data_IF_237997786986
#
_entry.id   IF_237997786986
#
_cell.length_a   1.000
_cell.length_b   1.000
_cell.length_c   1.000
_cell.angle_alpha   90.00
_cell.angle_beta   90.00
_cell.angle_gamma   90.00
#
_symmetry.space_group_name_H-M   'P 1'
#
loop_
_entity.id
_entity.type
_entity.pdbx_description
1 polymer ?
#
# COMPACT_ATOMS: atom_id res chain seq x y z
N UNK A 1 -13.62 30.54 60.64
CA UNK A 1 -13.90 29.58 59.88
C UNK A 1 -12.99 30.02 58.64
N UNK A 2 -11.89 29.63 58.39
CA UNK A 2 -10.96 29.72 56.88
C UNK A 2 -11.42 28.73 56.34
N UNK A 3 -11.94 29.62 54.75
CA UNK A 3 -11.81 28.90 53.60
C UNK A 3 -10.65 28.84 52.76
N UNK A 4 -9.73 27.91 53.19
CA UNK A 4 -8.58 26.88 52.74
C UNK A 4 -9.14 26.48 50.99
N UNK A 5 -9.24 26.87 50.31
CA UNK A 5 -9.07 26.36 48.57
C UNK A 5 -7.85 25.84 48.77
N UNK A 6 -8.05 24.02 48.59
CA UNK A 6 -6.91 23.83 48.42
C UNK A 6 -6.18 23.74 47.21
N UNK A 7 -4.90 24.21 46.87
CA UNK A 7 -4.12 24.34 46.29
C UNK A 7 -4.64 23.21 45.11
N UNK A 8 -4.86 23.73 43.71
CA UNK A 8 -4.99 22.86 42.60
C UNK A 8 -3.63 21.75 42.52
N UNK A 9 -3.90 20.59 42.40
CA UNK A 9 -2.50 19.70 42.07
C UNK A 9 -1.44 20.25 41.01
N UNK A 10 -0.28 20.26 41.13
CA UNK A 10 0.76 20.79 39.88
C UNK A 10 0.02 19.54 38.56
N UNK A 11 -0.36 20.26 37.61
CA UNK A 11 -0.99 19.59 36.39
C UNK A 11 0.18 18.83 36.08
N UNK A 12 -0.26 17.24 36.52
CA UNK A 12 0.53 16.25 35.80
C UNK A 12 0.65 16.80 34.17
N UNK A 13 2.04 16.42 33.79
CA UNK A 13 2.25 16.70 32.52
C UNK A 13 1.78 15.13 31.89
N UNK A 14 0.01 15.75 30.88
CA UNK A 14 -0.35 14.67 30.37
C UNK A 14 1.00 13.86 29.16
N UNK A 15 1.27 13.04 29.81
CA UNK A 15 2.15 11.95 28.72
C UNK A 15 1.08 10.73 28.26
N UNK A 16 0.41 11.57 27.23
CA UNK A 16 -0.31 10.51 26.44
C UNK A 16 0.31 10.33 25.10
N UNK A 17 0.36 8.95 25.26
CA UNK A 17 0.91 8.15 24.17
C UNK A 17 -0.36 7.76 22.87
N UNK A 18 -0.58 7.75 21.96
CA UNK A 18 -1.43 8.18 21.02
C UNK A 18 -0.85 6.91 19.67
N UNK A 19 -0.45 6.36 20.04
CA UNK A 19 0.11 5.07 19.59
C UNK A 19 -0.58 4.03 18.64
N UNK A 20 -0.44 3.51 17.57
CA UNK A 20 -1.18 2.32 17.06
C UNK A 20 -1.07 0.60 18.19
N UNK A 21 -0.04 0.81 18.61
CA UNK A 21 0.22 -0.45 19.90
C UNK A 21 -1.20 -0.47 20.03
N UNK A 22 -2.51 -0.12 20.62
CA UNK A 22 -3.12 -0.53 21.06
C UNK A 22 -4.35 -1.74 20.22
N UNK A 23 -3.75 -1.09 19.12
CA UNK A 23 -5.16 -1.81 18.20
C UNK A 23 -4.22 -3.50 18.06
N UNK A 24 -3.00 -3.55 17.98
CA UNK A 24 -2.29 -4.86 18.20
C UNK A 24 -2.52 -5.56 19.17
N UNK A 25 -2.10 -4.89 20.36
CA UNK A 25 -2.51 -5.12 21.57
C UNK A 25 -4.02 -5.86 22.15
N UNK A 26 -4.67 -4.73 21.51
CA UNK A 26 -6.35 -5.80 21.56
C UNK A 26 -6.52 -6.67 20.83
N UNK A 27 -5.78 -7.19 19.54
CA UNK A 27 -5.70 -7.99 18.53
C UNK A 27 -5.30 -9.49 19.17
N UNK A 28 -4.51 -8.99 19.79
CA UNK A 28 -3.46 -9.92 20.45
C UNK A 28 -4.70 -10.36 21.83
N UNK A 29 -4.75 -9.87 22.12
CA UNK A 29 -5.58 -10.01 23.40
C UNK A 29 -6.84 -10.75 23.54
N UNK A 30 -7.78 -10.62 22.52
CA UNK A 30 -8.75 -11.48 21.71
C UNK A 30 -9.12 -12.55 20.74
N UNK A 31 -7.61 -12.65 19.90
CA UNK A 31 -7.17 -13.21 19.03
C UNK A 31 -6.58 -14.83 19.08
N UNK A 32 -5.20 -14.06 20.16
CA UNK A 32 -4.24 -15.29 20.45
C UNK A 32 -5.00 -16.60 20.91
N UNK A 33 -4.38 -17.51 20.29
CA UNK A 33 -5.37 -19.49 20.44
C UNK A 33 -5.12 -19.53 21.92
N UNK A 34 -5.59 -19.35 22.60
CA UNK A 34 -5.85 -20.06 24.16
C UNK A 34 -6.20 -21.18 24.67
N UNK A 35 -7.09 -21.48 23.71
CA UNK A 35 -8.20 -22.58 23.82
C UNK A 35 -7.13 -24.11 24.34
N UNK A 36 -7.06 -25.54 25.19
CA UNK A 36 -6.77 -26.18 25.15
C UNK A 36 -7.06 -27.02 23.90
N UNK A 37 -6.27 -28.14 23.58
CA UNK A 37 -6.68 -28.87 22.02
C UNK A 37 -6.71 -30.33 22.66
N UNK A 38 -7.54 -30.85 22.58
CA UNK A 38 -7.44 -32.41 22.91
C UNK A 38 -7.25 -33.13 21.81
N UNK A 39 -6.18 -33.83 21.54
CA UNK A 39 -5.19 -34.69 20.05
C UNK A 39 -6.17 -36.26 20.57
N UNK A 40 -7.01 -36.39 19.83
CA UNK A 40 -6.86 -38.04 18.98
C UNK A 40 -7.32 -38.48 17.83
N UNK A 41 -7.12 -39.90 17.96
CA UNK A 41 -7.24 -40.30 16.58
C UNK A 41 -8.39 -40.42 15.60
N UNK A 42 -8.34 -40.11 14.16
CA UNK A 42 -9.46 -40.40 13.42
C UNK A 42 -9.73 -41.87 13.16
N UNK A 43 -11.08 -42.53 12.90
CA UNK A 43 -11.24 -43.44 11.89
C UNK A 43 -10.15 -44.01 10.78
N UNK A 44 -9.14 -42.78 10.38
CA UNK A 44 -8.39 -43.20 9.67
C UNK A 44 -6.88 -43.32 10.03
N UNK A 45 -6.57 -43.40 11.51
CA UNK A 45 -5.41 -42.95 12.11
C UNK A 45 -4.77 -41.77 12.02
N UNK A 46 -5.38 -40.87 11.81
CA UNK A 46 -5.07 -39.24 11.63
C UNK A 46 -5.05 -39.17 13.08
N UNK A 47 -3.93 -38.04 13.56
CA UNK A 47 -3.98 -37.07 14.54
C UNK A 47 -4.87 -35.66 14.11
N UNK A 48 -5.99 -35.87 14.59
CA UNK A 48 -7.03 -34.97 15.15
C UNK A 48 -6.76 -33.83 15.92
N UNK A 49 -7.14 -32.79 16.29
CA UNK A 49 -7.31 -32.02 17.51
C UNK A 49 -8.36 -31.32 17.64
N UNK A 50 -9.31 -31.19 18.71
CA UNK A 50 -10.41 -30.66 18.49
C UNK A 50 -10.71 -29.55 20.16
N UNK A 51 -11.06 -28.18 19.97
CA UNK A 51 -10.73 -27.52 20.96
C UNK A 51 -11.89 -28.60 22.56
N UNK A 52 -10.99 -28.32 23.72
CA UNK A 52 -11.40 -28.82 24.62
C UNK A 52 -13.11 -27.66 25.73
N UNK A 53 -13.70 -29.27 25.77
CA UNK A 53 -14.96 -28.32 27.16
C UNK A 53 -14.60 -29.20 28.16
N UNK A 54 -14.76 -28.31 29.30
CA UNK A 54 -15.02 -28.65 30.55
C UNK A 54 -17.09 -29.74 30.81
N UNK A 55 -17.03 -30.15 31.77
CA UNK A 55 -17.97 -30.64 32.47
C UNK A 55 -19.19 -29.78 32.54
N UNK A 56 -19.33 -28.18 32.51
CA UNK A 56 -20.09 -27.79 32.14
C UNK A 56 -19.91 -26.77 31.17
N UNK A 57 -19.66 -27.08 29.71
CA UNK A 57 -20.02 -26.87 28.85
C UNK A 57 -18.69 -25.58 28.46
N UNK A 58 -17.95 -25.60 29.48
CA UNK A 58 -17.13 -24.44 29.41
C UNK A 58 -15.43 -24.40 28.16
N UNK A 59 -15.09 -23.43 27.77
CA UNK A 59 -13.71 -23.75 27.06
C UNK A 59 -13.35 -23.76 28.06
N UNK A 60 -12.20 -25.27 27.73
CA UNK A 60 -11.10 -25.18 29.02
C UNK A 60 -9.59 -24.49 28.11
N UNK A 61 -8.94 -23.45 28.80
CA UNK A 61 -7.75 -22.74 28.53
C UNK A 61 -6.45 -23.62 28.75
N UNK A 62 -5.69 -23.33 27.92
CA UNK A 62 -4.19 -23.53 28.12
C UNK A 62 -3.09 -22.65 28.87
N UNK A 63 -2.97 -23.19 29.74
CA UNK A 63 -1.77 -22.06 30.63
C UNK A 63 -0.47 -21.57 30.14
N UNK A 64 -0.24 -22.34 29.56
CA UNK A 64 1.35 -21.81 28.61
C UNK A 64 0.57 -21.12 27.74
N UNK A 65 0.21 -21.29 27.19
CA UNK A 65 -1.07 -20.38 26.03
C UNK A 65 -1.24 -18.89 26.57
N UNK A 66 -1.72 -18.95 27.36
CA UNK A 66 -2.18 -17.95 28.44
C UNK A 66 -0.82 -17.10 28.69
N UNK A 67 -0.04 -17.94 29.43
CA UNK A 67 0.97 -17.12 29.87
C UNK A 67 2.44 -16.36 28.50
N UNK A 68 2.06 -17.40 27.45
CA UNK A 68 2.80 -16.83 25.92
C UNK A 68 2.23 -15.62 25.73
N UNK A 69 0.57 -15.56 25.49
CA UNK A 69 -0.09 -14.26 24.99
C UNK A 69 0.33 -13.00 25.97
N UNK A 70 0.05 -13.00 27.58
CA UNK A 70 0.34 -12.52 28.22
C UNK A 70 2.34 -11.53 28.64
N UNK A 71 2.61 -12.37 28.27
CA UNK A 71 4.36 -12.16 27.38
C UNK A 71 4.47 -11.64 26.61
N UNK A 72 3.89 -11.65 25.50
CA UNK A 72 3.74 -11.03 24.62
C UNK A 72 2.86 -9.65 24.42
N UNK A 73 1.71 -9.39 25.15
CA UNK A 73 1.16 -8.67 25.59
C UNK A 73 2.36 -7.29 26.26
N UNK A 74 2.99 -7.89 27.11
CA UNK A 74 4.15 -7.08 28.20
C UNK A 74 5.11 -6.80 26.88
N UNK A 75 5.40 -7.38 26.53
CA UNK A 75 6.78 -7.06 25.23
C UNK A 75 6.12 -5.89 24.28
N UNK A 76 5.02 -6.03 23.97
CA UNK A 76 4.45 -4.88 22.93
C UNK A 76 4.32 -3.80 23.32
N UNK A 77 3.78 -3.72 24.83
CA UNK A 77 3.24 -2.56 25.65
C UNK A 77 4.65 -2.10 25.74
N UNK A 78 6.18 -2.28 26.39
CA UNK A 78 7.14 -1.92 26.41
C UNK A 78 8.01 -1.22 25.17
N UNK A 79 7.72 -2.10 23.91
CA UNK A 79 8.32 -1.16 22.88
C UNK A 79 8.01 0.31 22.96
N UNK A 80 8.75 1.16 22.11
CA UNK A 80 8.56 2.72 21.99
C UNK A 80 7.52 3.01 21.29
N UNK A 81 7.06 4.11 21.77
CA UNK A 81 5.77 4.53 20.93
C UNK A 81 6.26 4.73 19.27
N UNK A 82 4.93 4.86 18.49
CA UNK A 82 5.02 4.64 17.58
C UNK A 82 3.83 5.87 16.84
N UNK A 83 4.61 6.79 16.08
CA UNK A 83 3.61 8.13 16.41
C UNK A 83 3.27 8.07 14.76
N UNK A 84 1.86 8.22 14.65
CA UNK A 84 0.94 8.09 13.37
C UNK A 84 1.81 9.03 12.43
N UNK A 85 1.52 9.36 11.00
CA UNK A 85 1.89 9.87 10.17
C UNK A 85 1.22 11.46 10.32
N UNK A 86 0.44 11.47 10.77
CA UNK A 86 -0.59 12.85 10.99
C UNK A 86 -0.15 13.37 12.07
N UNK A 87 0.28 12.51 13.27
CA UNK A 87 0.90 13.51 14.23
C UNK A 87 2.11 13.72 14.41
N UNK A 88 3.38 13.00 13.53
CA UNK A 88 4.16 13.35 13.26
C UNK A 88 4.37 14.65 12.35
N UNK A 89 3.39 14.88 11.40
CA UNK A 89 3.35 16.00 10.74
C UNK A 89 2.73 17.19 11.55
N UNK A 90 1.77 17.13 12.05
CA UNK A 90 1.50 18.11 13.27
C UNK A 90 2.40 18.72 13.95
N UNK A 91 3.18 17.87 14.54
CA UNK A 91 4.46 18.24 15.53
C UNK A 91 5.12 18.84 14.82
N UNK A 92 5.62 18.27 13.48
CA UNK A 92 6.73 18.85 12.78
C UNK A 92 6.35 20.56 12.27
N UNK A 93 5.48 20.67 11.64
CA UNK A 93 5.19 21.88 11.15
C UNK A 93 3.98 22.80 11.77
N UNK A 94 3.24 22.10 13.13
CA UNK A 94 2.47 22.93 13.51
C UNK A 94 1.12 22.73 13.16
N UNK A 95 0.14 23.11 14.58
CA UNK A 95 -1.35 23.50 13.60
C UNK A 95 -1.64 24.67 12.70
N UNK A 96 -1.00 25.42 13.02
CA UNK A 96 -1.15 26.69 12.15
C UNK A 96 -0.54 26.72 10.76
N UNK A 97 0.59 25.56 10.24
CA UNK A 97 1.00 25.42 8.93
C UNK A 97 -0.15 24.32 8.32
N UNK A 98 -0.78 22.98 9.14
CA UNK A 98 -1.32 21.77 8.55
C UNK A 98 -2.87 21.87 8.45
N UNK A 99 -3.80 22.00 7.25
CA UNK A 99 -4.96 21.83 7.67
C UNK A 99 -5.66 20.14 7.48
N UNK A 100 -6.21 19.83 8.66
CA UNK A 100 -6.02 18.80 8.89
C UNK A 100 -7.64 18.49 8.53
N UNK A 101 -7.66 17.55 7.92
CA UNK A 101 -9.42 17.44 7.36
C UNK A 101 -10.02 16.07 7.67
N UNK A 102 -9.55 15.47 8.41
CA UNK A 102 -10.14 13.89 9.03
C UNK A 102 -11.01 13.76 9.57
N UNK A 103 -11.62 12.58 9.93
CA UNK A 103 -12.63 11.58 10.59
C UNK A 103 -12.22 11.84 12.49
N UNK A 104 -10.98 12.83 12.91
CA UNK A 104 -10.37 12.66 14.05
C UNK A 104 -11.46 13.58 15.06
N UNK A 105 -12.19 13.29 16.35
CA UNK A 105 -12.64 14.25 17.44
C UNK A 105 -11.88 15.02 17.70
N UNK A 106 -10.50 14.33 18.13
CA UNK A 106 -9.37 15.26 18.80
C UNK A 106 -7.91 14.61 18.27
N UNK A 107 -7.10 15.73 19.04
CA UNK A 107 -5.83 15.73 18.62
C UNK A 107 -4.97 15.74 19.44
N UNK A 108 -3.74 15.43 19.45
CA UNK A 108 -2.39 15.71 20.47
C UNK A 108 -1.73 17.07 20.09
N UNK A 109 -1.18 18.24 20.46
CA UNK A 109 -1.17 19.49 20.24
C UNK A 109 0.43 19.00 21.42
N UNK A 110 1.55 19.36 20.95
CA UNK A 110 2.72 19.41 21.62
C UNK A 110 3.11 20.85 21.26
N UNK A 111 2.49 21.93 23.01
CA UNK A 111 2.76 23.57 22.92
C UNK A 111 4.99 23.90 22.81
N UNK A 112 4.93 25.38 22.71
CA UNK A 112 6.05 25.56 22.74
C UNK A 112 7.01 25.21 23.95
N UNK A 113 6.42 24.87 25.04
CA UNK A 113 6.72 24.58 26.27
C UNK A 113 7.08 23.10 26.58
N UNK A 114 6.91 22.47 25.28
CA UNK A 114 7.26 21.12 25.40
C UNK A 114 5.73 19.67 25.94
N UNK A 115 4.96 20.77 26.11
CA UNK A 115 3.67 20.41 27.16
C UNK A 115 2.50 19.66 26.24
N UNK A 116 2.22 18.73 26.33
CA UNK A 116 0.71 17.84 25.40
C UNK A 116 -0.42 18.19 25.66
N UNK A 117 -0.98 18.86 24.75
CA UNK A 117 -2.59 19.30 24.95
C UNK A 117 -3.16 18.66 23.99
N UNK A 118 -4.41 18.27 25.21
CA UNK A 118 -5.38 17.02 23.74
C UNK A 118 -6.41 18.59 23.41
N UNK A 119 -6.33 18.69 22.12
CA UNK A 119 -7.41 19.88 21.58
C UNK A 119 -8.77 18.43 20.70
N UNK A 120 -9.92 19.25 21.28
CA UNK A 120 -11.25 19.03 21.01
C UNK A 120 -11.57 19.05 19.28
N UNK A 121 -11.90 18.23 18.37
CA UNK A 121 -12.00 18.46 16.80
C UNK A 121 -13.70 18.78 16.95
N UNK A 122 -14.32 19.68 16.31
CA UNK A 122 -15.72 19.81 15.77
C UNK A 122 -15.98 19.40 14.54
N UNK A 123 -17.16 18.98 14.04
CA UNK A 123 -17.18 18.57 12.73
C UNK A 123 -17.05 19.48 11.46
N UNK A 124 -17.41 20.93 12.33
CA UNK A 124 -17.28 22.07 11.41
C UNK A 124 -15.69 22.49 11.26
N UNK A 125 -14.79 21.95 12.48
CA UNK A 125 -13.92 22.13 11.92
C UNK A 125 -12.98 21.89 11.10
N UNK A 126 -13.26 21.00 9.92
CA UNK A 126 -12.61 20.32 8.40
C UNK A 126 -13.20 21.61 7.62
N UNK A 127 -14.81 22.27 7.96
CA UNK A 127 -14.82 22.95 6.89
C UNK A 127 -13.56 24.56 6.75
N UNK A 128 -13.83 24.48 7.83
CA UNK A 128 -12.79 25.73 8.30
C UNK A 128 -10.81 25.71 8.51
N UNK A 129 -10.61 24.11 8.31
CA UNK A 129 -9.71 23.94 7.35
C UNK A 129 -9.26 23.73 6.01
N UNK A 130 -10.24 23.73 5.12
CA UNK A 130 -10.18 23.40 4.38
C UNK A 130 -10.20 24.63 3.77
N UNK A 131 -11.34 25.62 4.00
CA UNK A 131 -11.09 27.20 4.06
C UNK A 131 -9.52 27.67 3.86
N UNK A 132 -9.13 27.32 5.03
CA UNK A 132 -7.77 28.10 5.28
C UNK A 132 -6.67 27.60 4.77
N UNK A 133 -6.48 26.10 4.21
CA UNK A 133 -6.56 25.25 2.98
C UNK A 133 -6.76 26.60 1.62
N UNK A 134 -7.76 26.62 0.95
CA UNK A 134 -7.54 27.11 -0.37
C UNK A 134 -7.84 28.78 -0.34
N UNK A 135 -7.72 29.53 1.15
CA UNK A 135 -7.19 30.86 1.21
C UNK A 135 -6.00 31.05 1.04
N UNK A 136 -4.98 30.12 1.42
CA UNK A 136 -3.94 30.09 1.36
C UNK A 136 -2.95 30.04 2.87
N UNK A 137 -3.94 30.53 3.83
CA UNK A 137 -3.50 30.56 5.37
C UNK A 137 -2.66 29.39 5.67
N UNK A 138 -3.15 28.10 5.19
CA UNK A 138 -2.46 26.92 5.15
C UNK A 138 -1.88 26.25 4.62
N UNK A 139 -0.63 25.74 4.62
CA UNK A 139 0.03 25.37 3.54
C UNK A 139 0.07 23.83 3.08
N UNK A 140 0.05 23.13 3.86
CA UNK A 140 -0.19 21.41 3.93
C UNK A 140 -1.34 21.14 4.42
N UNK A 141 -1.76 20.37 3.83
CA UNK A 141 -3.73 19.28 3.76
C UNK A 141 -3.18 18.06 3.73
N UNK A 142 -3.85 17.66 5.29
CA UNK A 142 -4.05 16.58 5.22
C UNK A 142 -5.70 16.08 5.09
N UNK A 143 -5.31 14.57 4.52
CA UNK A 143 -7.18 14.86 4.34
C UNK A 143 -7.20 13.03 4.51
N UNK A 144 -8.62 12.55 5.22
CA UNK A 144 -8.81 11.07 5.25
C UNK A 144 -10.14 11.12 4.28
N UNK A 145 -10.36 9.86 4.19
CA UNK A 145 -11.70 9.66 3.34
C UNK A 145 -13.05 9.93 4.39
N UNK A 146 -12.70 9.63 5.75
CA UNK A 146 -13.89 9.99 6.62
C UNK A 146 -13.86 11.50 6.60
N UNK A 147 -13.15 12.34 6.39
CA UNK A 147 -13.04 14.01 6.67
C UNK A 147 -13.37 14.51 4.82
N UNK A 148 -12.76 13.83 4.01
CA UNK A 148 -12.93 14.09 2.90
C UNK A 148 -14.24 14.80 1.90
N UNK A 149 -14.90 14.01 2.44
CA UNK A 149 -16.66 13.79 1.35
C UNK A 149 -17.23 14.73 0.69
N UNK A 150 -17.75 15.08 -0.46
CA UNK A 150 -17.88 15.92 -1.13
C UNK A 150 -16.61 17.20 -1.40
N UNK A 151 -15.70 17.16 -0.81
CA UNK A 151 -14.93 18.52 -0.72
C UNK A 151 -13.80 18.33 -2.23
N UNK A 152 -13.34 19.85 -2.21
CA UNK A 152 -12.36 19.46 -3.50
C UNK A 152 -10.98 20.02 -2.54
N UNK A 153 -9.88 20.18 -3.36
CA UNK A 153 -8.39 20.77 -2.96
C UNK A 153 -7.55 21.05 -4.02
N UNK A 154 -8.35 20.63 -5.04
CA UNK A 154 -7.50 21.00 -6.39
C UNK A 154 -7.13 22.74 -6.31
N UNK A 155 -6.35 23.05 -7.18
CA UNK A 155 -5.73 24.13 -7.32
C UNK A 155 -6.34 25.34 -8.73
N UNK A 156 -7.79 25.38 -7.99
CA UNK A 156 -8.85 26.00 -8.66
C UNK A 156 -8.61 27.21 -8.69
N UNK A 157 -9.00 28.27 -10.27
CA UNK A 157 -8.77 29.19 -11.04
C UNK A 157 -9.07 30.64 -10.45
N UNK A 158 -10.57 30.07 -9.11
CA UNK A 158 -11.19 31.03 -8.40
C UNK A 158 -10.73 30.97 -7.41
N UNK A 159 -10.15 30.39 -6.42
CA UNK A 159 -9.26 30.39 -5.32
C UNK A 159 -7.95 30.88 -5.23
N UNK A 160 -7.79 31.87 -3.87
CA UNK A 160 -6.32 32.47 -3.82
C UNK A 160 -5.23 31.43 -3.91
N UNK A 161 -5.46 29.92 -3.37
CA UNK A 161 -4.15 29.33 -3.10
C UNK A 161 -4.36 28.33 -4.58
N UNK A 162 -3.19 28.93 -5.64
CA UNK A 162 -3.40 28.34 -6.71
C UNK A 162 -2.13 27.17 -7.08
N UNK A 163 -1.20 27.37 -5.79
CA UNK A 163 0.37 26.95 -5.77
C UNK A 163 -0.08 25.14 -6.29
N UNK A 164 1.12 24.70 -7.43
CA UNK A 164 0.71 23.61 -7.92
C UNK A 164 0.49 22.45 -6.37
N UNK A 165 -0.13 21.63 -6.43
CA UNK A 165 -0.53 20.51 -5.63
C UNK A 165 0.98 19.07 -5.60
N UNK A 166 0.84 18.84 -4.82
CA UNK A 166 2.14 17.98 -4.71
C UNK A 166 1.49 16.72 -3.62
N UNK A 167 0.92 16.17 -4.40
CA UNK A 167 -0.13 15.27 -3.19
C UNK A 167 0.86 13.70 -3.06
N UNK A 168 1.17 13.67 -1.62
CA UNK A 168 1.76 12.28 -0.84
C UNK A 168 0.74 11.52 -0.95
N UNK A 169 1.04 10.38 -0.85
CA UNK A 169 -0.09 9.24 -0.89
C UNK A 169 0.50 8.53 -0.07
N UNK A 170 0.12 8.31 1.03
CA UNK A 170 0.50 7.60 2.37
C UNK A 170 -0.17 6.60 2.80
N UNK A 171 -1.30 6.10 2.67
CA UNK A 171 -2.24 5.35 2.79
C UNK A 171 -3.44 5.08 1.77
N UNK A 172 -2.82 4.94 0.04
CA UNK A 172 -4.10 3.88 -0.62
C UNK A 172 -5.23 3.13 -0.12
N UNK A 173 -6.56 3.90 -0.40
CA UNK A 173 -7.53 3.26 0.65
C UNK A 173 -7.38 1.44 -0.39
N UNK A 174 -7.72 0.62 0.20
CA UNK A 174 -7.94 -1.23 0.26
C UNK A 174 -8.40 -0.93 -1.30
N UNK A 175 -9.80 -0.17 -1.63
CA UNK A 175 -10.57 -0.58 -2.80
C UNK A 175 -10.35 0.53 -3.90
N UNK A 176 -10.62 0.59 -4.53
CA UNK A 176 -9.98 0.96 -6.34
C UNK A 176 -10.75 2.75 -6.13
N UNK A 177 -11.69 2.36 -5.96
CA UNK A 177 -13.01 3.72 -5.71
C UNK A 177 -12.42 4.51 -4.61
N UNK A 178 -12.37 4.21 -3.64
CA UNK A 178 -12.10 4.54 -2.68
C UNK A 178 -10.69 5.85 -3.07
N UNK A 179 -9.66 5.42 -3.27
CA UNK A 179 -8.15 5.79 -3.92
C UNK A 179 -8.27 6.85 -4.68
N UNK A 180 -9.36 6.38 -6.04
CA UNK A 180 -9.56 7.13 -6.99
C UNK A 180 -10.12 8.49 -6.34
N UNK A 181 -11.24 8.25 -5.34
CA UNK A 181 -11.77 9.39 -5.09
C UNK A 181 -10.84 10.11 -4.38
N UNK A 182 -9.80 10.15 -3.90
CA UNK A 182 -9.13 10.64 -2.87
C UNK A 182 -8.15 11.56 -4.06
N UNK A 183 -7.86 10.81 -5.03
CA UNK A 183 -6.80 11.36 -6.14
C UNK A 183 -7.65 12.83 -6.29
N UNK A 184 -8.77 12.36 -7.11
CA UNK A 184 -9.98 12.86 -7.34
C UNK A 184 -10.32 14.37 -6.54
N UNK A 185 -9.60 14.73 -5.25
CA UNK A 185 -10.12 15.96 -4.39
C UNK A 185 -8.69 16.85 -4.73
N UNK A 186 -7.58 16.51 -5.65
CA UNK A 186 -6.59 17.43 -5.91
C UNK A 186 -6.75 17.42 -7.43
N UNK A 187 -7.32 17.10 -8.29
CA UNK A 187 -6.84 16.93 -9.40
C UNK A 187 -8.86 16.82 -10.50
N UNK A 188 -8.46 17.83 -10.99
CA UNK A 188 -10.31 18.70 -11.22
C UNK A 188 -9.87 19.06 -12.55
N UNK A 189 -11.06 19.78 -13.05
CA UNK A 189 -11.19 20.57 -14.31
C UNK A 189 -10.97 21.67 -13.52
N UNK A 190 -10.72 22.73 -14.41
CA UNK A 190 -10.50 24.38 -13.65
C UNK A 190 -9.28 24.69 -12.81
N UNK A 191 -7.91 23.93 -13.01
CA UNK A 191 -7.04 24.08 -12.16
C UNK A 191 -5.92 24.81 -12.76
N UNK A 192 -5.42 25.73 -12.37
CA UNK A 192 -4.02 26.79 -12.56
C UNK A 192 -3.24 25.84 -12.83
N UNK A 193 -3.12 24.67 -12.21
CA UNK A 193 -1.91 23.51 -12.41
C UNK A 193 -1.97 22.10 -12.21
N UNK A 194 -1.49 21.26 -12.93
CA UNK A 194 -1.76 20.04 -12.90
C UNK A 194 -1.45 19.24 -11.41
N UNK A 195 -2.19 18.40 -10.49
CA UNK A 195 -1.06 17.95 -9.55
C UNK A 195 0.20 17.21 -9.59
N UNK A 196 1.15 16.98 -8.85
CA UNK A 196 2.01 15.86 -9.02
C UNK A 196 1.85 14.75 -8.15
N UNK A 197 1.62 13.66 -8.04
CA UNK A 197 1.23 12.30 -7.00
C UNK A 197 2.74 11.54 -6.61
N UNK A 198 3.09 11.78 -5.83
CA UNK A 198 4.41 11.10 -5.10
C UNK A 198 3.75 9.93 -4.31
N UNK A 199 3.38 8.52 -4.60
CA UNK A 199 3.24 7.65 -3.51
C UNK A 199 4.63 7.12 -2.80
N UNK A 200 4.12 7.72 -1.50
CA UNK A 200 5.00 6.86 -0.54
C UNK A 200 5.64 5.92 0.34
N UNK A 201 6.58 5.20 0.10
CA UNK A 201 6.76 4.34 0.54
C UNK A 201 7.98 3.85 1.92
N UNK A 202 7.85 2.89 2.63
CA UNK A 202 9.72 2.89 2.94
C UNK A 202 10.32 1.82 2.73
N UNK A 203 11.51 1.91 3.23
CA UNK A 203 12.62 0.54 2.82
C UNK A 203 11.94 -0.68 2.86
N UNK A 204 10.52 -1.32 3.80
CA UNK A 204 10.38 -2.33 3.94
C UNK A 204 9.48 -3.13 2.55
N UNK A 205 10.10 -3.58 1.36
CA UNK A 205 10.01 -4.11 0.42
C UNK A 205 7.98 -4.63 0.55
N UNK A 206 7.74 -5.56 1.38
CA UNK A 206 6.58 -5.22 1.96
C UNK A 206 5.29 -4.66 0.97
N UNK A 207 5.59 -3.79 1.67
CA UNK A 207 4.68 -2.41 0.80
C UNK A 207 5.07 -2.21 -0.62
N UNK A 208 5.74 -2.83 -1.10
CA UNK A 208 5.02 -2.36 -3.11
C UNK A 208 4.15 -3.20 -3.34
N UNK A 209 3.95 -4.29 -2.41
CA UNK A 209 2.66 -4.84 -2.49
C UNK A 209 1.40 -3.33 -2.95
N UNK A 210 1.38 -2.86 -2.11
CA UNK A 210 0.50 -1.42 -2.25
C UNK A 210 0.81 -1.03 -3.19
N UNK A 211 1.89 -0.67 -3.85
CA UNK A 211 2.48 0.28 -4.99
C UNK A 211 1.51 -0.43 -6.07
N UNK A 212 2.00 -1.87 -6.43
CA UNK A 212 1.38 -2.89 -7.84
C UNK A 212 0.22 -2.66 -7.73
N UNK A 213 -0.64 -2.74 -6.58
CA UNK A 213 -2.42 -2.41 -6.08
C UNK A 213 -2.30 -1.02 -6.85
N UNK A 214 -1.74 -0.27 -6.51
CA UNK A 214 -1.84 0.96 -6.84
C UNK A 214 -1.60 1.65 -8.68
N UNK A 215 -0.55 1.16 -8.85
CA UNK A 215 -0.37 1.15 -10.52
C UNK A 215 -0.89 0.83 -11.09
N UNK A 216 -1.99 -0.60 -10.87
CA UNK A 216 -3.40 -0.67 -12.31
C UNK A 216 -4.05 -0.26 -11.93
N UNK A 217 -4.21 0.67 -10.46
CA UNK A 217 -5.85 1.95 -10.51
C UNK A 217 -5.07 3.08 -11.07
N UNK A 218 -4.13 3.34 -11.29
CA UNK A 218 -3.73 4.90 -11.77
C UNK A 218 -3.76 4.86 -13.13
N UNK A 219 -3.66 3.37 -14.21
CA UNK A 219 -3.91 3.20 -15.37
C UNK A 219 -5.67 3.05 -15.66
N UNK A 220 -6.29 2.67 -14.72
CA UNK A 220 -7.17 2.58 -15.36
C UNK A 220 -7.89 3.95 -14.94
N UNK A 221 -7.58 4.68 -13.99
CA UNK A 221 -8.05 6.02 -13.91
C UNK A 221 -7.83 6.62 -14.80
N UNK A 222 -7.07 6.94 -15.85
CA UNK A 222 -6.43 7.06 -17.52
C UNK A 222 -7.57 6.67 -18.15
N UNK A 223 -7.77 5.40 -18.24
CA UNK A 223 -8.88 4.81 -18.85
C UNK A 223 -10.13 5.39 -18.70
N UNK A 224 -10.22 5.63 -17.68
CA UNK A 224 -12.05 6.19 -17.33
C UNK A 224 -12.22 7.50 -17.37
N UNK A 225 -10.90 8.18 -17.53
CA UNK A 225 -11.46 10.06 -17.47
C UNK A 225 -11.26 10.73 -18.53
N UNK A 226 -11.04 10.17 -19.73
CA UNK A 226 -10.84 10.64 -21.21
C UNK A 226 -11.13 9.94 -22.15
N UNK A 227 -10.91 8.17 -22.08
CA UNK A 227 -10.77 7.46 -23.00
C UNK A 227 -9.27 7.61 -23.90
N UNK A 228 -8.22 8.18 -22.98
CA UNK A 228 -7.26 8.44 -22.53
C UNK A 228 -6.23 7.95 -21.76
N UNK A 229 -5.84 6.92 -21.43
CA UNK A 229 -4.19 7.18 -20.32
C UNK A 229 -3.91 8.07 -20.34
N UNK A 230 -3.66 9.15 -20.37
CA UNK A 230 -2.96 9.95 -20.64
C UNK A 230 -2.43 11.03 -19.52
N UNK A 231 -3.03 10.56 -18.04
CA UNK A 231 -2.67 11.52 -16.73
C UNK A 231 -2.23 10.75 -15.69
N UNK A 232 -0.86 10.64 -16.11
CA UNK A 232 0.50 10.40 -14.77
C UNK A 232 0.82 9.06 -14.46
N UNK A 233 0.77 7.99 -15.13
CA UNK A 233 0.84 6.61 -15.08
C UNK A 233 2.21 6.02 -16.10
N UNK A 234 2.35 6.79 -17.34
CA UNK A 234 3.45 6.44 -18.06
C UNK A 234 4.44 6.76 -17.97
N UNK A 235 5.35 5.89 -17.33
CA UNK A 235 6.82 6.06 -16.39
C UNK A 235 6.75 6.60 -14.76
N UNK A 236 5.65 6.33 -14.12
CA UNK A 236 5.47 6.53 -12.75
C UNK A 236 5.82 4.54 -12.50
N UNK A 237 5.58 3.75 -12.51
CA UNK A 237 5.66 2.28 -12.70
C UNK A 237 6.55 1.38 -13.35
N UNK A 238 7.46 0.61 -13.17
CA UNK A 238 7.89 -0.74 -13.85
C UNK A 238 6.65 -1.80 -14.33
N UNK A 239 7.07 -2.23 -15.35
CA UNK A 239 5.75 -3.49 -15.61
C UNK A 239 6.22 -4.65 -14.34
N UNK A 240 7.45 -4.45 -13.85
CA UNK A 240 7.75 -5.59 -12.89
C UNK A 240 7.21 -5.26 -11.76
N UNK A 241 6.54 -4.01 -10.97
CA UNK A 241 5.63 -4.00 -9.94
C UNK A 241 4.71 -3.96 -9.98
N UNK A 242 4.29 -4.53 -11.71
CA UNK A 242 2.95 -5.33 -11.14
C UNK A 242 2.93 -6.61 -10.91
N UNK A 243 2.78 -6.94 -9.58
CA UNK A 243 2.73 -7.98 -8.56
C UNK A 243 1.52 -8.74 -9.31
N UNK A 244 0.22 -8.86 -9.39
CA UNK A 244 -0.80 -9.61 -10.27
C UNK A 244 -0.71 -10.06 -11.60
N UNK A 245 0.44 -9.47 -12.73
CA UNK A 245 0.61 -10.07 -13.76
C UNK A 245 0.78 -11.74 -13.65
N UNK A 246 0.58 -12.13 -15.36
CA UNK A 246 0.91 -13.08 -15.73
C UNK A 246 2.46 -13.63 -15.05
N UNK A 247 3.43 -12.89 -15.55
CA UNK A 247 4.72 -12.73 -15.18
C UNK A 247 4.91 -12.98 -13.96
N UNK A 248 4.58 -12.15 -12.95
CA UNK A 248 4.68 -12.30 -11.68
C UNK A 248 4.10 -13.52 -11.05
N UNK A 249 2.71 -14.21 -11.33
CA UNK A 249 2.71 -15.24 -11.40
C UNK A 249 3.28 -16.87 -11.63
N UNK A 250 3.93 -16.47 -12.73
CA UNK A 250 4.91 -17.40 -13.39
C UNK A 250 6.45 -17.22 -12.55
N UNK A 251 6.93 -15.88 -12.48
CA UNK A 251 7.97 -16.27 -11.50
C UNK A 251 7.86 -16.70 -10.37
N UNK A 252 6.48 -16.13 -9.62
CA UNK A 252 6.41 -17.22 -8.01
C UNK A 252 6.41 -18.49 -8.15
N UNK A 253 5.96 -19.41 -9.53
CA UNK A 253 5.65 -20.53 -9.34
C UNK A 253 7.58 -21.08 -9.46
N UNK A 254 8.03 -20.42 -10.40
CA UNK A 254 9.37 -20.55 -10.63
C UNK A 254 10.44 -20.67 -9.31
N UNK A 255 9.83 -19.09 -8.24
CA UNK A 255 10.46 -19.05 -6.92
C UNK A 255 9.98 -20.44 -6.12
N UNK A 256 9.00 -20.92 -5.84
CA UNK A 256 8.58 -22.04 -5.32
C UNK A 256 9.68 -23.46 -5.92
N UNK A 257 9.60 -23.61 -7.17
CA UNK A 257 10.55 -24.60 -7.75
C UNK A 257 11.98 -24.35 -7.19
N UNK A 258 12.61 -23.08 -7.02
CA UNK A 258 13.86 -22.90 -6.61
C UNK A 258 14.23 -22.83 -5.36
N UNK A 259 12.95 -22.79 -4.35
CA UNK A 259 13.20 -22.69 -2.58
C UNK A 259 13.25 -24.16 -2.95
N UNK A 260 12.35 -25.24 -3.33
CA UNK A 260 12.16 -26.73 -3.32
C UNK A 260 13.27 -27.32 -3.38
N UNK A 261 14.09 -26.65 -4.59
CA UNK A 261 15.45 -27.85 -4.93
C UNK A 261 16.35 -26.90 -4.07
N UNK A 262 16.17 -26.17 -3.20
CA UNK A 262 17.52 -25.42 -1.98
C UNK A 262 18.23 -24.57 -3.01
N UNK A 263 17.84 -23.82 -3.63
CA UNK A 263 18.54 -22.73 -4.75
C UNK A 263 18.60 -21.17 -4.43
N UNK A 264 17.61 -20.82 -3.41
CA UNK A 264 17.30 -19.94 -3.12
C UNK A 264 18.15 -19.35 -1.87
N UNK A 265 18.50 -18.30 -1.71
CA UNK A 265 19.72 -17.83 -0.49
C UNK A 265 19.11 -17.30 0.67
N UNK A 266 17.56 -16.74 0.61
CA UNK A 266 16.89 -15.93 1.51
C UNK A 266 16.32 -16.92 2.72
N UNK A 267 16.02 -18.00 2.23
CA UNK A 267 14.70 -18.75 2.91
C UNK A 267 15.01 -20.63 2.24
N UNK A 268 15.68 -21.08 3.39
CA UNK A 268 15.24 -22.74 2.68
C UNK A 268 13.74 -22.88 3.32
N UNK A 269 13.61 -24.31 2.10
CA UNK A 269 12.31 -25.19 2.29
C UNK A 269 11.69 -25.20 3.92
N UNK A 270 12.12 -25.92 4.58
CA UNK A 270 11.30 -26.20 6.04
C UNK A 270 11.52 -24.59 6.75
N UNK A 271 12.10 -24.30 6.54
CA UNK A 271 12.06 -22.19 7.14
C UNK A 271 11.21 -22.18 7.21
N UNK A 272 10.90 -22.37 5.57
CA UNK A 272 10.05 -21.16 4.62
C UNK A 272 8.47 -21.71 5.40
N UNK A 273 8.45 -23.14 5.37
CA UNK A 273 6.61 -23.50 5.38
C UNK A 273 6.97 -23.43 7.39
N UNK A 274 7.60 -23.34 7.94
CA UNK A 274 7.47 -23.47 9.38
C UNK A 274 6.99 -21.58 9.68
N UNK A 275 7.70 -20.89 8.98
CA UNK A 275 7.09 -19.56 9.11
C UNK A 275 5.82 -19.02 8.73
N UNK A 276 5.60 -19.37 7.93
CA UNK A 276 4.77 -19.15 6.47
C UNK A 276 2.96 -20.11 6.95
N UNK A 277 3.31 -21.27 7.74
CA UNK A 277 2.27 -22.39 7.63
C UNK A 277 1.78 -22.67 5.75
N UNK A 278 2.79 -22.25 5.35
CA UNK A 278 2.40 -22.73 3.49
C UNK A 278 2.74 -24.04 3.30
N UNK A 279 2.19 -25.08 3.15
CA UNK A 279 2.66 -26.43 2.63
C UNK A 279 3.33 -26.46 0.58
N UNK A 280 4.29 -26.55 0.76
CA UNK A 280 4.84 -26.38 -0.59
C UNK A 280 5.18 -28.14 -0.78
N UNK A 281 6.36 -28.54 0.24
CA UNK A 281 6.22 -30.17 0.18
C UNK A 281 5.06 -30.96 0.24
N UNK A 282 4.82 -32.04 -0.43
CA UNK A 282 3.73 -33.18 -0.21
C UNK A 282 4.52 -33.60 0.59
N UNK A 283 3.26 -35.44 1.16
CA UNK A 283 3.81 -36.21 2.16
C UNK A 283 4.98 -37.45 1.25
N UNK A 284 4.54 -37.06 0.46
CA UNK A 284 5.75 -38.07 -0.31
C UNK A 284 6.89 -37.37 -0.76
N UNK A 285 7.34 -36.58 -0.13
CA UNK A 285 8.54 -35.39 -0.81
C UNK A 285 8.37 -34.77 -1.72
N UNK A 286 7.30 -35.11 -2.93
CA UNK A 286 7.21 -33.90 -4.14
C UNK A 286 6.93 -32.27 -3.74
N UNK A 287 6.85 -31.62 -5.06
CA UNK A 287 6.40 -30.25 -4.80
C UNK A 287 4.82 -30.20 -5.32
N UNK A 288 4.17 -30.10 -4.25
CA UNK A 288 2.79 -30.11 -4.48
C UNK A 288 2.11 -29.35 -5.66
N UNK A 289 1.07 -30.07 -6.18
CA UNK A 289 0.58 -29.32 -7.97
C UNK A 289 -0.02 -27.93 -7.33
N UNK A 290 -1.05 -28.09 -6.50
CA UNK A 290 -2.04 -26.83 -5.92
C UNK A 290 -0.82 -25.76 -4.95
N UNK A 291 -0.02 -25.05 -5.67
CA UNK A 291 0.90 -24.18 -5.33
C UNK A 291 0.12 -23.10 -4.44
N UNK A 292 0.44 -22.40 -3.21
CA UNK A 292 0.04 -21.40 -3.08
C UNK A 292 -0.04 -20.42 -4.06
N UNK A 293 -1.54 -19.68 -4.28
CA UNK A 293 -1.49 -18.11 -4.75
C UNK A 293 -1.00 -17.04 -4.25
N UNK A 294 -0.29 -16.25 -5.37
CA UNK A 294 0.41 -14.84 -5.77
C UNK A 294 -0.21 -13.85 -3.98
N UNK A 295 -1.34 -14.22 -3.73
CA UNK A 295 -2.05 -13.11 -2.70
C UNK A 295 -1.71 -13.79 -1.77
N UNK A 296 -2.25 -14.62 -1.69
CA UNK A 296 -2.09 -15.80 -0.26
C UNK A 296 -0.36 -15.64 0.24
N UNK A 297 1.04 -16.07 -0.48
CA UNK A 297 2.13 -16.00 -0.64
C UNK A 297 2.53 -14.54 0.13
N UNK A 298 2.03 -13.38 -0.76
CA UNK A 298 2.06 -12.17 -0.16
C UNK A 298 1.86 -11.78 1.35
N UNK A 299 0.64 -12.40 1.58
CA UNK A 299 -0.07 -11.98 2.99
C UNK A 299 0.51 -12.94 4.02
N UNK A 300 1.40 -14.43 3.91
CA UNK A 300 2.33 -14.34 4.72
C UNK A 300 3.37 -13.99 4.73
N UNK A 301 4.26 -13.48 3.51
CA UNK A 301 5.52 -12.75 3.52
C UNK A 301 5.36 -11.33 4.64
N UNK A 302 4.71 -10.55 4.61
CA UNK A 302 4.13 -9.63 5.41
C UNK A 302 4.30 -10.16 6.75
N UNK A 303 4.11 -10.79 7.10
CA UNK A 303 4.20 -11.26 8.62
C UNK A 303 5.38 -11.79 9.04
N UNK A 304 6.40 -11.85 8.17
CA UNK A 304 7.87 -12.06 8.38
C UNK A 304 8.44 -10.85 8.83
N UNK A 305 10.17 -11.10 9.79
CA UNK A 305 10.52 -9.93 9.78
C UNK A 305 11.25 -8.98 8.72
N UNK A 306 11.60 -7.92 9.04
CA UNK A 306 11.83 -6.92 7.44
C UNK A 306 12.93 -7.42 6.97
N UNK A 307 13.82 -7.78 7.51
CA UNK A 307 15.18 -8.11 7.07
C UNK A 307 14.73 -9.59 5.48
N UNK A 308 14.18 -10.47 6.25
CA UNK A 308 13.43 -11.99 5.54
C UNK A 308 12.79 -11.22 4.36
N UNK A 309 11.84 -10.76 4.57
CA UNK A 309 10.75 -10.13 3.83
C UNK A 309 11.50 -9.54 2.61
N UNK A 310 12.29 -9.06 2.92
CA UNK A 310 13.32 -8.04 2.22
C UNK A 310 14.18 -8.88 1.13
N UNK A 311 14.66 -9.35 1.46
CA UNK A 311 15.55 -11.09 0.74
C UNK A 311 14.78 -11.85 0.08
N UNK A 312 13.79 -12.34 0.56
CA UNK A 312 12.96 -13.15 -0.06
C UNK A 312 11.88 -12.06 -1.64
N UNK A 313 12.07 -10.63 -1.51
CA UNK A 313 11.17 -10.08 -2.32
C UNK A 313 12.47 -9.78 -3.41
N UNK A 314 13.50 -9.55 -3.19
CA UNK A 314 14.44 -9.66 -3.82
C UNK A 314 14.36 -10.55 -4.75
N UNK A 315 15.12 -11.88 -4.38
CA UNK A 315 15.01 -13.05 -5.11
C UNK A 315 13.78 -12.78 -6.13
N UNK A 316 12.51 -12.69 -5.78
CA UNK A 316 11.28 -13.04 -6.44
C UNK A 316 11.01 -11.48 -7.29
N UNK A 317 11.62 -10.43 -7.35
CA UNK A 317 11.43 -9.24 -8.14
C UNK A 317 12.73 -9.81 -9.10
N UNK A 318 13.53 -10.40 -8.44
CA UNK A 318 14.93 -10.48 -10.08
C UNK A 318 14.32 -11.78 -10.98
N UNK A 319 13.15 -12.44 -10.41
CA UNK A 319 12.86 -13.34 -11.48
C UNK A 319 11.63 -12.62 -12.17
N UNK A 320 10.66 -11.74 -11.49
CA UNK A 320 9.79 -10.93 -12.20
C UNK A 320 10.53 -10.29 -13.56
N UNK A 321 11.57 -9.63 -13.01
CA UNK A 321 12.52 -8.78 -13.97
C UNK A 321 12.75 -9.35 -15.36
N UNK A 322 13.65 -10.72 -14.79
CA UNK A 322 13.99 -11.69 -15.71
C UNK A 322 12.59 -12.33 -17.06
N UNK A 323 11.69 -12.66 -15.67
CA UNK A 323 10.77 -12.88 -17.28
C UNK A 323 10.11 -11.48 -17.72
N UNK A 324 10.23 -10.49 -17.17
CA UNK A 324 9.57 -9.27 -18.40
C UNK A 324 10.47 -9.14 -19.04
N UNK A 325 12.35 -9.23 -18.85
CA UNK A 325 12.67 -9.35 -20.19
C UNK A 325 12.97 -9.84 -21.51
N UNK A 326 12.94 -11.11 -20.57
CA UNK A 326 12.15 -12.38 -21.76
C UNK A 326 11.14 -12.29 -22.51
N UNK A 327 9.65 -11.70 -22.18
CA UNK A 327 9.07 -11.02 -23.07
C UNK A 327 9.01 -10.47 -23.77
N UNK A 328 10.04 -9.02 -23.34
CA UNK A 328 9.94 -7.90 -24.11
C UNK A 328 11.34 -8.91 -25.22
N UNK A 329 11.96 -9.00 -24.91
CA UNK A 329 12.69 -9.72 -26.40
C UNK A 329 12.00 -10.69 -27.61
N UNK A 330 11.14 -11.29 -26.59
CA UNK A 330 10.51 -12.22 -27.59
C UNK A 330 9.06 -11.29 -28.09
N UNK A 331 8.96 -10.13 -27.98
CA UNK A 331 8.31 -8.83 -28.51
C UNK A 331 6.41 -9.19 -28.23
N UNK A 332 6.46 -10.38 -26.89
CA UNK A 332 4.71 -10.93 -26.24
C UNK A 332 4.62 -9.99 -24.83
N UNK A 333 5.65 -8.88 -24.88
CA UNK A 333 5.42 -8.40 -23.56
C UNK A 333 3.94 -8.01 -23.73
N UNK A 334 2.98 -7.82 -22.54
CA UNK A 334 1.61 -7.06 -22.54
C UNK A 334 1.76 -6.11 -21.99
N UNK A 335 1.77 -4.79 -22.48
CA UNK A 335 2.32 -3.50 -21.32
C UNK A 335 0.52 -2.68 -21.75
N UNK A 336 0.09 -3.46 -22.13
CA UNK A 336 -1.91 -2.83 -22.46
C UNK A 336 -1.77 -1.68 -23.38
N UNK A 337 -2.40 -0.91 -23.03
CA UNK A 337 -2.64 0.10 -24.37
C UNK A 337 -1.47 1.18 -24.19
N UNK A 338 -0.53 1.01 -25.02
CA UNK A 338 0.00 2.01 -25.26
C UNK A 338 -0.25 3.01 -25.92
N UNK A 339 1.01 4.58 -25.88
CA UNK A 339 0.57 5.74 -26.70
C UNK A 339 1.63 5.80 -27.36
N UNK A 340 1.79 5.65 -28.74
CA UNK A 340 3.04 6.15 -29.57
C UNK A 340 2.37 7.75 -29.81
N UNK A 341 3.44 8.22 -29.52
CA UNK A 341 4.00 9.47 -30.08
C UNK A 341 4.53 9.41 -31.31
N UNK A 342 3.49 9.76 -32.62
CA UNK A 342 3.82 9.81 -34.20
C UNK A 342 3.98 11.48 -34.55
N UNK A 343 4.44 11.88 -35.38
CA UNK A 343 4.08 12.91 -36.49
C UNK A 343 2.72 12.64 -37.06
N UNK A 344 2.85 11.86 -38.21
CA UNK A 344 2.00 11.16 -38.43
C UNK A 344 1.39 9.63 -38.21
N UNK A 345 0.22 8.79 -38.49
CA UNK A 345 0.06 7.84 -38.53
C UNK A 345 -0.91 7.88 -39.94
N UNK A 346 -0.67 6.49 -40.70
CA UNK A 346 -1.89 5.74 -41.66
C UNK A 346 -2.50 4.66 -40.88
N UNK A 347 -3.77 3.92 -40.77
CA UNK A 347 -4.08 2.52 -40.91
C UNK A 347 -4.18 2.01 -42.37
N UNK A 348 -3.17 1.23 -42.34
CA UNK A 348 -2.70 0.07 -43.35
C UNK A 348 -4.09 -1.07 -43.77
N UNK A 349 -4.11 -1.26 -42.14
CA UNK A 349 -5.73 -2.44 -42.43
C UNK A 349 -7.04 -1.93 -40.99
N UNK A 350 -7.97 -2.66 -41.03
CA UNK A 350 -8.60 -2.73 -39.68
C UNK A 350 -9.42 -3.87 -40.02
N UNK A 351 -9.12 -4.66 -38.93
CA UNK A 351 -9.41 -6.13 -38.76
C UNK A 351 -10.59 -6.12 -37.52
N UNK A 352 -11.98 -6.31 -37.80
CA UNK A 352 -12.74 -6.77 -36.71
C UNK A 352 -12.37 -7.98 -36.23
N UNK A 353 -12.01 -8.18 -34.68
CA UNK A 353 -11.64 -9.58 -34.01
C UNK A 353 -13.14 -10.39 -33.68
N UNK A 354 -14.14 -9.29 -32.55
CA UNK A 354 -14.80 -9.82 -31.85
C UNK A 354 -16.01 -8.55 -31.92
N UNK A 355 -17.33 -8.76 -31.49
CA UNK A 355 -18.08 -8.21 -30.86
C UNK A 355 -18.97 -8.81 -29.42
N UNK A 356 -18.95 -8.09 -28.72
CA UNK A 356 -18.94 -8.35 -27.41
C UNK A 356 -20.86 -8.32 -27.42
N UNK A 357 -21.45 -9.56 -27.05
CA UNK A 357 -22.33 -10.00 -27.31
C UNK A 357 -23.64 -9.38 -26.50
N UNK A 358 -23.49 -9.07 -25.58
CA UNK A 358 -24.33 -7.96 -24.30
C UNK A 358 -24.33 -6.83 -24.34
N UNK A 359 -22.80 -6.02 -24.49
CA UNK A 359 -22.70 -4.46 -25.20
C UNK A 359 -22.76 -3.45 -26.28
N UNK A 360 -22.74 -4.80 -27.45
CA UNK A 360 -22.18 -4.64 -28.93
C UNK A 360 -20.92 -3.92 -29.43
N UNK A 361 -20.13 -4.14 -27.58
CA UNK A 361 -18.52 -3.40 -28.08
C UNK A 361 -17.98 -4.13 -29.42
N UNK A 362 -17.00 -3.37 -30.37
CA UNK A 362 -16.14 -4.08 -30.63
C UNK A 362 -14.63 -3.76 -30.64
N UNK A 363 -13.47 -5.42 -31.21
CA UNK A 363 -12.40 -5.30 -30.97
C UNK A 363 -11.83 -4.84 -32.12
N UNK A 364 -11.16 -4.73 -32.60
CA UNK A 364 -10.62 -4.20 -34.11
C UNK A 364 -9.00 -4.58 -33.22
N UNK A 365 -8.22 -5.57 -34.62
CA UNK A 365 -7.17 -5.79 -34.45
C UNK A 365 -6.49 -4.01 -35.72
N UNK A 366 -5.46 -3.20 -35.96
CA UNK A 366 -5.45 -2.39 -36.18
C UNK A 366 -3.82 -2.36 -37.24
N UNK A 367 -3.51 -2.23 -38.18
CA UNK A 367 -2.09 -2.08 -38.61
C UNK A 367 -1.89 -0.80 -38.96
N UNK A 368 -0.89 -0.35 -38.18
CA UNK A 368 -0.45 1.16 -38.63
C UNK A 368 1.17 1.50 -39.13
N UNK A 369 0.99 2.39 -40.27
CA UNK A 369 2.04 2.92 -40.66
C UNK A 369 2.23 4.24 -39.52
N UNK A 370 3.51 4.47 -39.37
CA UNK A 370 4.14 5.65 -38.29
C UNK A 370 4.84 6.05 -38.64
N UNK A 371 4.79 7.52 -38.30
CA UNK A 371 6.23 8.77 -39.26
C UNK A 371 6.55 9.34 -37.57
N UNK A 372 7.39 9.32 -37.53
CA UNK A 372 8.46 9.77 -35.93
C UNK A 372 9.81 10.57 -36.27
N UNK A 373 9.22 11.90 -35.58
CA UNK A 373 10.62 12.84 -35.15
C UNK A 373 11.81 12.20 -35.11
N UNK A 374 12.56 12.24 -36.25
CA UNK A 374 14.72 11.96 -35.03
C UNK A 374 14.39 12.87 -34.21
N UNK A 375 14.79 12.44 -32.91
CA UNK A 375 14.67 13.26 -31.80
C UNK A 375 16.73 13.72 -31.94
N UNK A 376 17.53 14.24 -32.46
CA UNK A 376 18.81 14.64 -32.58
C UNK A 376 18.95 14.32 -30.90
N UNK A 377 20.39 13.55 -30.55
CA UNK A 377 21.28 13.92 -29.30
C UNK A 377 21.58 14.45 -29.35
N UNK A 378 21.56 15.77 -28.15
CA UNK A 378 22.43 16.72 -28.25
C UNK A 378 24.11 16.22 -28.17
N UNK A 379 24.76 17.07 -28.30
CA UNK A 379 26.65 16.86 -28.40
C UNK A 379 26.68 16.35 -27.32
N UNK A 380 26.36 16.73 -25.76
CA UNK A 380 26.83 16.53 -24.41
C UNK A 380 26.04 15.08 -24.15
N UNK A 381 24.73 14.55 -24.60
CA UNK A 381 24.62 13.14 -24.37
C UNK A 381 25.15 12.40 -25.29
N UNK A 382 25.48 12.51 -26.44
CA UNK A 382 26.26 11.75 -27.23
C UNK A 382 27.39 11.23 -26.34
N UNK A 383 28.43 12.56 -25.53
CA UNK A 383 29.43 12.45 -25.24
C UNK A 383 29.05 11.50 -23.68
N UNK A 384 28.21 11.26 -23.67
CA UNK A 384 27.74 10.58 -22.00
C UNK A 384 27.12 9.17 -22.53
N UNK A 385 27.09 9.56 -23.38
CA UNK A 385 26.51 7.92 -24.02
C UNK A 385 27.54 6.86 -24.94
N UNK A 386 28.20 7.70 -25.42
CA UNK A 386 29.21 7.04 -25.79
C UNK A 386 31.29 7.02 -25.46
N UNK A 387 31.25 8.09 -24.42
CA UNK A 387 32.63 7.93 -23.85
C UNK A 387 33.34 8.95 -24.20
N UNK A 388 32.73 9.54 -25.40
CA UNK A 388 33.07 11.29 -25.83
C UNK A 388 33.50 12.38 -25.37
N UNK A 389 34.69 12.68 -24.97
CA UNK A 389 34.73 13.94 -24.32
C UNK A 389 34.36 14.88 -25.08
N UNK A 390 33.36 15.63 -25.12
CA UNK A 390 32.86 17.15 -25.37
C UNK A 390 32.32 18.16 -24.64
#
# INVERSE_FOLDING_TARGET
MENRRKPAPPATTLDINCDCKEYVVDYVARSFPVRLMAVFTDENGNPRSEPMIDEQGQPVLCRSALAARDRMIEQLCALPPIATALDAIIERFGVDAVAEVTGRSRRLIIGRDGRQKLQSRSPRANIAETQAFMDGRKRILVFSDAGGTGRSYHADLSVRNQARRVHFLLEPGWRADAAIQGLGRSNRTNQASAPLFRPVTTDVRGERRFISTIARRLDSLGALTRGQRQTGGQNLFDPSDNLESTYAKEALNRWFGLLFMGKLEAVGLSRFQDLTGLRIEGADGSLVDDLPSIQRWLNRILALPIALQNAIFDEFISLVEARVDAARQAGTLDLGVETIAVESFDVISDTLLRTDATSGATTHLLELEIARALKPLTLKRLGEHFGLDT
#
